data_IF_642644320554
#
_entry.id   IF_642644320554
#
_cell.length_a   1.000
_cell.length_b   1.000
_cell.length_c   1.000
_cell.angle_alpha   90.00
_cell.angle_beta   90.00
_cell.angle_gamma   90.00
#
_symmetry.space_group_name_H-M   'P 1'
#
loop_
_entity.id
_entity.type
_entity.pdbx_description
1 polymer ?
#
# COMPACT_ATOMS: atom_id res chain seq x y z
N UNK A 1 22.09 -4.13 2.01
CA UNK A 1 22.42 -5.16 1.41
C UNK A 1 21.01 -5.95 0.91
N UNK A 2 21.37 -5.94 -0.17
CA UNK A 2 19.80 -6.90 -0.98
C UNK A 2 19.76 -8.21 -0.20
N UNK A 3 19.21 -8.81 0.41
CA UNK A 3 19.10 -10.55 0.67
C UNK A 3 18.40 -10.84 -0.44
N UNK A 4 19.09 -11.93 -1.28
CA UNK A 4 18.18 -12.52 -2.38
C UNK A 4 17.27 -14.15 -1.99
N UNK A 5 16.70 -14.11 -1.10
CA UNK A 5 16.54 -15.42 -0.52
C UNK A 5 15.84 -16.09 -1.61
N UNK A 6 16.48 -17.53 -1.06
CA UNK A 6 16.39 -19.16 -1.49
C UNK A 6 15.34 -19.86 -1.07
N UNK A 7 13.98 -18.97 -0.28
CA UNK A 7 13.01 -19.62 0.33
C UNK A 7 12.13 -20.53 -0.24
N UNK A 8 11.65 -21.70 -0.03
CA UNK A 8 10.18 -22.47 -0.42
C UNK A 8 8.80 -21.70 -0.23
N UNK A 9 8.05 -21.75 -1.03
CA UNK A 9 6.84 -21.17 -1.51
C UNK A 9 6.03 -21.30 0.14
N UNK A 10 6.10 -22.10 0.79
CA UNK A 10 5.58 -22.55 2.29
C UNK A 10 6.79 -21.72 3.26
N UNK A 11 7.81 -21.75 2.79
CA UNK A 11 8.77 -20.60 4.21
C UNK A 11 8.23 -19.11 3.54
N UNK A 12 8.28 -18.92 2.99
CA UNK A 12 8.20 -17.54 2.35
C UNK A 12 6.71 -17.33 2.93
N UNK A 13 5.58 -17.87 2.60
CA UNK A 13 3.76 -17.53 3.15
C UNK A 13 4.35 -17.87 4.50
N UNK A 14 4.85 -18.53 5.09
CA UNK A 14 4.64 -18.57 6.76
C UNK A 14 5.52 -17.02 7.62
N UNK A 15 6.51 -16.78 6.46
CA UNK A 15 7.25 -15.67 6.73
C UNK A 15 6.08 -14.33 7.11
N UNK A 16 5.74 -14.28 5.64
CA UNK A 16 4.83 -13.40 4.91
C UNK A 16 3.81 -13.24 6.18
N UNK A 17 3.70 -14.01 6.36
CA UNK A 17 2.27 -14.01 7.63
C UNK A 17 2.74 -13.16 8.75
N UNK A 18 4.29 -13.84 9.56
CA UNK A 18 4.51 -13.26 10.53
C UNK A 18 4.54 -11.61 10.29
N UNK A 19 5.14 -11.43 8.91
CA UNK A 19 5.73 -9.81 8.45
C UNK A 19 4.23 -8.94 8.88
N UNK A 20 3.05 -9.70 8.05
CA UNK A 20 1.93 -8.98 8.23
C UNK A 20 1.57 -8.35 9.83
N UNK A 21 1.51 -9.94 10.63
CA UNK A 21 1.15 -9.64 11.69
C UNK A 21 1.67 -8.42 12.70
N UNK A 22 3.38 -8.11 12.56
CA UNK A 22 3.61 -8.04 12.99
C UNK A 22 3.94 -6.13 12.71
N UNK A 23 3.52 -5.89 11.37
CA UNK A 23 3.49 -4.51 10.71
C UNK A 23 2.44 -3.58 11.46
N UNK A 24 2.74 -2.44 11.79
CA UNK A 24 1.36 -1.19 12.00
C UNK A 24 0.92 -1.03 11.13
N UNK A 25 -0.41 -1.56 10.61
CA UNK A 25 -1.31 -1.20 9.90
C UNK A 25 -2.46 -0.44 10.74
N UNK A 26 -2.37 0.47 9.70
CA UNK A 26 -3.33 2.04 9.86
C UNK A 26 -4.56 1.98 8.30
N UNK A 27 -5.50 1.52 8.79
CA UNK A 27 -6.93 2.29 7.77
C UNK A 27 -6.71 3.94 7.32
N UNK A 28 -6.10 4.56 6.80
CA UNK A 28 -6.76 5.83 6.43
C UNK A 28 -8.13 6.06 6.37
N UNK A 29 -8.44 7.42 7.22
CA UNK A 29 -9.78 7.21 6.99
C UNK A 29 -10.46 7.60 5.56
N UNK A 30 -12.33 8.49 5.71
CA UNK A 30 -12.10 9.11 4.18
C UNK A 30 -12.00 8.24 2.88
N UNK A 31 -12.12 8.72 1.82
CA UNK A 31 -11.84 8.42 -0.07
C UNK A 31 -10.50 8.95 -0.14
N UNK A 32 -10.02 8.72 -1.38
CA UNK A 32 -8.99 9.30 -1.73
C UNK A 32 -9.08 8.71 -3.33
N UNK A 33 -8.61 10.02 -4.14
CA UNK A 33 -8.63 9.60 -5.52
C UNK A 33 -7.31 10.31 -6.45
N UNK A 34 -6.58 9.62 -7.29
CA UNK A 34 -5.59 10.32 -8.04
C UNK A 34 -6.26 11.65 -8.72
N UNK A 35 -5.34 12.55 -8.75
CA UNK A 35 -5.84 14.04 -9.50
C UNK A 35 -4.35 14.11 -10.17
N UNK A 36 -4.71 15.06 -11.39
CA UNK A 36 -3.93 14.89 -12.20
C UNK A 36 -3.53 16.54 -13.02
N UNK A 37 -2.37 16.79 -13.36
CA UNK A 37 -2.03 18.34 -13.89
C UNK A 37 -1.07 17.72 -15.64
N UNK A 38 -1.46 18.88 -15.90
CA UNK A 38 -0.52 18.65 -17.55
C UNK A 38 0.99 18.78 -16.94
N UNK A 39 2.14 18.33 -17.65
CA UNK A 39 3.51 18.47 -17.04
C UNK A 39 4.14 19.79 -16.53
N UNK A 40 3.40 20.88 -17.07
CA UNK A 40 4.03 21.99 -17.34
C UNK A 40 3.41 22.85 -15.98
N UNK A 41 2.72 21.75 -15.46
CA UNK A 41 2.04 23.05 -14.10
C UNK A 41 2.05 21.45 -12.93
N UNK A 42 3.45 21.63 -12.34
CA UNK A 42 3.23 21.00 -11.21
C UNK A 42 2.18 20.87 -9.97
N UNK A 43 1.98 20.23 -9.34
CA UNK A 43 1.20 20.26 -7.97
C UNK A 43 1.93 20.88 -6.81
N UNK A 44 1.60 21.84 -6.04
CA UNK A 44 2.31 22.22 -4.86
C UNK A 44 2.04 21.77 -3.80
N UNK A 45 3.40 20.57 -3.17
CA UNK A 45 3.59 20.00 -2.25
C UNK A 45 2.73 20.33 -0.93
N UNK A 46 1.46 19.77 -0.51
CA UNK A 46 1.22 20.14 1.04
C UNK A 46 1.30 18.82 1.48
N UNK A 47 0.97 18.92 2.83
CA UNK A 47 0.69 17.74 4.06
C UNK A 47 -0.62 16.99 3.69
N UNK A 48 -0.80 17.45 3.20
CA UNK A 48 -2.59 16.31 2.33
C UNK A 48 -2.22 15.72 1.27
N UNK A 49 -1.71 15.68 0.52
CA UNK A 49 -0.85 14.50 -0.75
C UNK A 49 -0.02 13.48 0.45
N UNK A 50 -0.26 12.44 -0.13
CA UNK A 50 0.19 11.32 -0.02
C UNK A 50 1.47 10.85 -0.62
N UNK A 51 0.78 11.13 -1.95
CA UNK A 51 2.24 10.83 -3.26
C UNK A 51 2.05 11.45 -4.17
N UNK A 52 3.36 12.34 -5.07
CA UNK A 52 3.26 13.12 -6.01
C UNK A 52 3.99 12.34 -7.02
N UNK A 53 3.73 11.78 -8.28
CA UNK A 53 4.47 10.87 -9.36
C UNK A 53 4.37 11.53 -10.54
N UNK A 54 5.24 11.73 -11.63
CA UNK A 54 4.91 11.84 -12.86
C UNK A 54 5.31 10.49 -14.10
N UNK A 55 4.97 10.65 -15.15
CA UNK A 55 4.97 10.43 -16.26
C UNK A 55 5.74 11.11 -17.18
N UNK A 56 5.86 10.87 -18.64
CA UNK A 56 6.38 11.68 -19.64
C UNK A 56 5.18 13.17 -20.09
N UNK A 57 4.29 13.15 -19.45
CA UNK A 57 3.44 14.04 -19.62
C UNK A 57 2.16 14.59 -18.72
N UNK A 58 2.16 13.57 -17.46
CA UNK A 58 0.91 14.19 -16.66
C UNK A 58 1.71 13.95 -15.18
N UNK A 59 1.76 15.04 -14.19
CA UNK A 59 1.44 15.07 -13.10
C UNK A 59 0.48 14.23 -12.62
N UNK A 60 0.48 13.29 -11.53
CA UNK A 60 -0.54 12.45 -10.70
C UNK A 60 -0.32 12.55 -9.22
N UNK A 61 -0.70 13.11 -8.54
CA UNK A 61 -0.88 12.93 -6.91
C UNK A 61 -2.02 12.18 -6.32
N UNK A 62 -1.75 11.62 -5.23
CA UNK A 62 -2.62 11.02 -4.48
C UNK A 62 -3.21 12.27 -3.42
N UNK A 63 -4.61 11.94 -3.21
CA UNK A 63 -5.06 13.11 -2.50
C UNK A 63 -6.43 12.65 -1.89
N UNK A 64 -7.18 13.39 -0.72
CA UNK A 64 -8.57 13.23 -0.72
C UNK A 64 -8.72 13.70 -1.59
N UNK A 65 -10.66 12.57 -2.14
CA UNK A 65 -10.91 12.64 -3.27
C UNK A 65 -12.27 13.68 -2.79
N UNK A 66 -12.28 14.65 -3.69
CA UNK A 66 -12.63 15.76 -4.00
C UNK A 66 -14.25 15.24 -4.83
N UNK A 67 -14.53 14.61 -5.61
CA UNK A 67 -15.40 13.71 -6.46
C UNK A 67 -16.03 12.07 -5.96
N UNK A 68 -17.05 11.39 -6.57
CA UNK A 68 -17.33 10.27 -6.46
C UNK A 68 -16.97 9.39 -6.92
N UNK A 69 -16.25 9.23 -8.27
CA UNK A 69 -15.59 8.65 -9.47
C UNK A 69 -13.94 8.30 -8.96
N UNK A 70 -14.17 6.70 -8.71
CA UNK A 70 -12.61 6.29 -8.87
C UNK A 70 -12.25 6.59 -7.49
N UNK A 71 -13.19 6.22 -6.22
CA UNK A 71 -12.35 6.43 -5.30
C UNK A 71 -11.89 5.42 -4.39
N UNK A 72 -10.95 5.44 -3.49
CA UNK A 72 -10.07 4.16 -2.83
C UNK A 72 -10.23 4.49 -1.72
N UNK A 73 -9.86 3.13 -0.70
CA UNK A 73 -10.03 3.15 0.29
C UNK A 73 -7.90 2.84 1.00
N UNK A 74 -7.39 3.52 1.49
CA UNK A 74 -6.15 3.25 1.73
C UNK A 74 -5.85 2.86 3.32
N UNK A 75 -5.14 1.84 3.01
CA UNK A 75 -4.51 1.23 4.62
C UNK A 75 -2.45 1.00 3.91
N UNK A 76 -1.75 1.65 5.51
CA UNK A 76 -0.57 1.53 5.75
C UNK A 76 0.03 0.66 6.47
N UNK A 77 1.75 0.26 5.70
CA UNK A 77 1.97 -0.40 6.52
C UNK A 77 3.35 0.13 6.72
N UNK A 78 3.92 0.24 8.18
CA UNK A 78 4.75 0.29 8.53
C UNK A 78 5.52 -1.45 9.12
N UNK A 79 6.84 -1.11 8.62
CA UNK A 79 7.69 -2.45 9.06
C UNK A 79 8.18 -2.44 10.48
N UNK A 80 8.73 -3.41 11.40
CA UNK A 80 9.26 -3.26 12.45
C UNK A 80 11.22 -3.44 11.77
N UNK A 81 11.87 -2.61 12.57
CA UNK A 81 13.42 -2.33 12.03
C UNK A 81 13.87 -3.87 11.93
N UNK A 82 14.37 -3.97 10.68
CA UNK A 82 15.01 -5.59 10.48
C UNK A 82 14.00 -6.60 10.11
N UNK A 83 13.17 -6.16 9.76
CA UNK A 83 12.33 -7.21 9.87
C UNK A 83 12.58 -7.28 8.06
N UNK A 84 12.27 -8.75 7.59
CA UNK A 84 12.75 -8.93 6.27
C UNK A 84 11.15 -9.27 5.53
N UNK A 85 10.68 -8.30 4.62
CA UNK A 85 9.83 -8.23 4.20
C UNK A 85 10.06 -8.10 2.70
N UNK A 86 10.53 -8.86 2.25
CA UNK A 86 10.76 -9.56 0.67
C UNK A 86 9.83 -10.28 0.34
N UNK A 87 9.39 -9.98 -0.54
CA UNK A 87 7.97 -10.80 -1.45
C UNK A 87 6.45 -10.17 -1.05
N UNK A 88 6.60 -9.37 0.15
CA UNK A 88 5.11 -8.94 0.76
C UNK A 88 4.56 -8.54 0.16
N UNK A 89 4.65 -7.31 -1.27
CA UNK A 89 4.23 -6.38 -2.09
C UNK A 89 3.00 -7.67 -2.96
N UNK A 90 4.28 -8.34 -3.91
CA UNK A 90 3.51 -9.62 -4.44
C UNK A 90 2.86 -10.88 -3.69
N UNK A 91 3.25 -11.03 -2.56
CA UNK A 91 2.13 -11.59 -1.74
C UNK A 91 0.98 -11.50 -1.22
N UNK A 92 0.87 -10.15 -0.61
CA UNK A 92 -0.54 -9.11 -0.68
C UNK A 92 -1.56 -9.41 -1.65
N UNK A 93 -0.48 -8.51 -2.52
CA UNK A 93 -1.46 -8.71 -3.57
C UNK A 93 -2.22 -9.85 -4.56
N UNK A 94 -1.81 -10.69 -4.33
CA UNK A 94 -2.22 -12.24 -4.35
C UNK A 94 -3.41 -12.49 -3.48
N UNK A 95 -3.19 -12.66 -2.14
CA UNK A 95 -4.11 -12.70 -1.24
C UNK A 95 -5.51 -12.23 -1.45
N UNK A 96 -5.24 -10.55 -1.79
CA UNK A 96 -6.20 -9.31 -2.00
C UNK A 96 -7.33 -9.75 -3.28
N UNK A 97 -6.45 -10.31 -4.22
CA UNK A 97 -6.97 -10.49 -5.48
C UNK A 97 -7.16 -11.50 -5.58
N UNK A 98 -7.25 -13.34 -4.95
CA UNK A 98 -7.55 -14.31 -4.64
C UNK A 98 -9.04 -14.23 -4.05
N UNK A 99 -9.04 -13.46 -2.75
CA UNK A 99 -10.41 -13.23 -1.74
C UNK A 99 -11.22 -11.92 -2.54
N UNK A 100 -10.81 -11.13 -3.04
CA UNK A 100 -11.86 -10.18 -3.26
C UNK A 100 -11.93 -9.48 -4.95
N UNK A 101 -11.62 -10.56 -5.64
CA UNK A 101 -11.11 -10.46 -6.95
C UNK A 101 -11.00 -9.05 -7.49
N UNK A 102 -10.38 -8.02 -6.61
CA UNK A 102 -9.62 -7.01 -7.09
C UNK A 102 -8.52 -6.58 -7.31
N UNK A 103 -8.43 -5.37 -8.00
CA UNK A 103 -6.49 -4.74 -8.05
C UNK A 103 -6.68 -4.24 -7.51
N UNK A 104 -5.01 -3.42 -6.82
CA UNK A 104 -4.58 -2.68 -5.62
C UNK A 104 -3.83 -1.82 -6.43
N UNK A 105 -3.82 -0.78 -6.08
CA UNK A 105 -2.30 -0.07 -6.14
C UNK A 105 -1.40 -0.28 -5.00
N UNK A 106 -0.27 0.04 -5.07
CA UNK A 106 1.21 0.54 -3.93
C UNK A 106 1.69 1.12 -3.97
N UNK A 107 2.00 2.14 -3.00
CA UNK A 107 2.79 3.49 -2.78
C UNK A 107 3.70 3.27 -1.94
N UNK A 108 5.42 2.84 -2.13
CA UNK A 108 6.34 2.92 -0.85
C UNK A 108 6.80 4.30 -0.79
N UNK A 109 7.36 4.05 0.54
CA UNK A 109 8.22 5.72 0.83
C UNK A 109 9.25 5.03 1.60
N UNK A 110 10.07 5.86 2.22
CA UNK A 110 11.03 5.61 2.79
C UNK A 110 10.93 6.60 3.97
N UNK A 111 11.04 6.14 5.53
CA UNK A 111 11.16 6.34 6.61
C UNK A 111 11.93 5.99 7.47
N UNK A 112 13.71 5.99 7.64
CA UNK A 112 14.60 5.48 7.92
C UNK A 112 14.28 5.67 9.83
N UNK A 113 13.18 6.69 10.18
CA UNK A 113 13.34 6.89 11.85
C UNK A 113 12.14 5.60 12.47
N UNK A 114 11.66 4.95 11.36
CA UNK A 114 10.47 4.25 11.58
C UNK A 114 10.47 2.90 10.69
N UNK A 115 12.06 2.12 10.67
CA UNK A 115 11.49 0.86 10.06
C UNK A 115 12.12 0.55 8.58
N UNK A 116 12.20 1.94 7.95
CA UNK A 116 12.56 1.81 6.88
C UNK A 116 11.71 2.12 6.18
N UNK A 117 11.32 1.16 5.01
CA UNK A 117 10.84 1.04 3.31
C UNK A 117 9.35 1.05 4.79
N UNK A 118 7.90 1.66 3.81
CA UNK A 118 6.21 1.82 4.24
C UNK A 118 5.88 1.65 2.98
N UNK A 119 4.46 0.79 3.23
CA UNK A 119 3.57 1.21 1.82
C UNK A 119 2.51 1.90 2.05
N UNK A 120 1.94 2.69 1.37
CA UNK A 120 0.63 2.40 1.18
C UNK A 120 0.01 1.84 0.16
N UNK A 121 -1.34 1.50 0.52
CA UNK A 121 -1.98 -0.04 -0.25
C UNK A 121 -3.45 0.81 -0.42
N UNK A 122 -3.99 1.14 -1.81
CA UNK A 122 -4.87 1.45 -2.53
C UNK A 122 -5.78 0.18 -3.14
N UNK A 123 -7.11 0.35 -2.66
CA UNK A 123 -8.20 -0.79 -3.39
C UNK A 123 -9.53 0.02 -3.50
N UNK A 124 -10.43 -0.47 -4.26
CA UNK A 124 -11.86 0.43 -4.79
C UNK A 124 -12.22 0.92 -3.16
N UNK A 125 -13.32 1.92 -3.42
CA UNK A 125 -13.48 2.23 -1.91
C UNK A 125 -14.44 1.13 -1.62
N UNK A 126 -15.61 0.93 -2.26
CA UNK A 126 -16.59 -0.15 -1.84
C UNK A 126 -15.92 -1.54 -1.85
N UNK A 127 -14.29 -1.94 -1.51
CA UNK A 127 -14.46 -2.57 -0.91
C UNK A 127 -13.80 -2.58 0.43
N UNK A 128 -14.04 -1.43 1.03
CA UNK A 128 -13.11 -1.29 2.10
C UNK A 128 -13.36 -1.96 3.45
N UNK A 129 -14.07 -2.64 3.58
CA UNK A 129 -14.73 -3.13 4.46
C UNK A 129 -14.04 -4.43 4.69
N UNK A 130 -14.67 -5.26 3.38
CA UNK A 130 -13.97 -6.49 2.93
C UNK A 130 -12.42 -6.76 2.99
N UNK A 131 -11.29 -5.67 2.25
CA UNK A 131 -10.05 -5.26 2.56
C UNK A 131 -9.73 -4.80 3.80
N UNK A 132 -10.40 -4.61 4.92
CA UNK A 132 -9.81 -4.37 6.17
C UNK A 132 -10.27 -6.30 6.81
N UNK A 133 -11.26 -6.65 6.72
CA UNK A 133 -11.60 -8.07 7.18
C UNK A 133 -10.51 -9.17 6.56
N UNK A 134 -9.77 -8.99 5.71
CA UNK A 134 -9.06 -10.08 5.15
C UNK A 134 -7.80 -9.29 5.80
N UNK A 135 -7.79 -8.71 6.01
CA UNK A 135 -6.10 -7.84 6.44
C UNK A 135 -6.17 -8.53 8.19
N UNK A 136 -7.05 -8.23 8.75
CA UNK A 136 -7.48 -8.41 10.06
C UNK A 136 -7.41 -10.12 10.13
N UNK A 137 -7.77 -10.57 9.42
CA UNK A 137 -7.52 -12.32 8.57
C UNK A 137 -5.97 -12.88 8.65
N UNK A 138 -5.39 -12.03 8.10
CA UNK A 138 -4.18 -11.87 7.49
C UNK A 138 -3.42 -12.06 8.99
N UNK A 139 -3.41 -11.08 9.37
CA UNK A 139 -2.72 -10.74 10.91
C UNK A 139 -3.08 -11.55 11.90
N UNK A 140 -3.69 -12.29 11.68
CA UNK A 140 -4.54 -13.31 13.12
C UNK A 140 -2.93 -15.03 12.83
N UNK A 141 -3.13 -14.96 14.18
CA UNK A 141 -1.58 -16.32 13.85
C UNK A 141 -2.59 -17.81 13.55
#
# INVERSE_FOLDING_TARGET
>A
MVDISHETAEATKRRLRSVIAEADLVALEGAWSFQESPLDQPPSLTTDLLAVVRDEDTWSWLARSTTETEQFALFSFHFPPHQDNSGFVGWLASELKQRLGTGVFVICGQNSSRGGVYDYWGCPIALRAQARQVLDELRTP
#
